data_IF_942216355084
#
_entry.id   IF_942216355084
#
_cell.length_a   1.000
_cell.length_b   1.000
_cell.length_c   1.000
_cell.angle_alpha   90.00
_cell.angle_beta   90.00
_cell.angle_gamma   90.00
#
_symmetry.space_group_name_H-M   'P 1'
#
loop_
_entity.id
_entity.type
_entity.pdbx_description
1 polymer ?
#
# COMPACT_ATOMS: atom_id res chain seq x y z
N UNK A 1 6.92 -3.50 -14.46
CA UNK A 1 5.35 -3.81 -14.15
C UNK A 1 5.61 -4.63 -15.33
N UNK A 2 4.45 -5.53 -15.14
CA UNK A 2 4.35 -6.82 -16.83
C UNK A 2 2.94 -5.76 -17.73
N UNK A 3 2.57 -4.53 -16.90
CA UNK A 3 1.49 -3.61 -17.47
C UNK A 3 2.38 -2.70 -18.67
N UNK A 4 3.61 -2.52 -18.64
CA UNK A 4 4.41 -1.68 -19.30
C UNK A 4 4.38 -2.53 -20.95
N UNK A 5 4.46 -3.56 -20.55
CA UNK A 5 4.85 -4.88 -21.55
C UNK A 5 3.44 -4.93 -22.80
N UNK A 6 2.64 -4.75 -22.23
CA UNK A 6 0.97 -5.21 -22.67
C UNK A 6 0.10 -4.25 -23.65
N UNK A 7 0.09 -3.03 -22.28
CA UNK A 7 -0.60 -2.23 -22.79
C UNK A 7 0.03 -1.00 -23.31
N UNK A 8 -0.71 -0.36 -24.37
CA UNK A 8 -0.41 0.77 -25.73
C UNK A 8 0.19 2.04 -24.93
N UNK A 9 0.84 2.62 -25.74
CA UNK A 9 1.87 3.81 -25.22
C UNK A 9 0.52 4.99 -24.75
N UNK A 10 -0.37 5.03 -25.06
CA UNK A 10 -1.27 5.91 -24.56
C UNK A 10 -2.16 5.92 -23.86
N UNK A 11 -1.79 4.54 -23.15
CA UNK A 11 -2.67 4.50 -21.76
C UNK A 11 -1.81 4.59 -20.84
N UNK A 12 -2.04 5.54 -19.73
CA UNK A 12 -1.55 5.78 -18.65
C UNK A 12 -1.65 4.65 -17.62
N UNK A 13 -0.55 4.89 -16.56
CA UNK A 13 -0.34 3.66 -15.49
C UNK A 13 0.11 4.01 -14.33
N UNK A 14 -0.56 3.95 -13.74
CA UNK A 14 -0.20 4.20 -12.12
C UNK A 14 0.04 2.50 -10.88
N UNK A 15 0.96 2.89 -10.61
CA UNK A 15 0.86 1.34 -9.41
C UNK A 15 0.37 2.01 -8.15
N UNK A 16 -0.19 1.36 -7.84
CA UNK A 16 -0.59 1.99 -6.09
C UNK A 16 -1.25 0.07 -5.20
N UNK A 17 -0.41 0.64 -3.90
CA UNK A 17 -1.11 -0.42 -2.82
C UNK A 17 -1.39 0.35 -1.64
N UNK A 18 -2.84 0.48 -1.49
CA UNK A 18 -3.55 1.03 -0.53
C UNK A 18 -3.11 -0.13 0.95
N UNK A 19 -2.56 0.72 1.92
CA UNK A 19 -2.01 -0.74 3.45
C UNK A 19 -2.47 -0.86 4.12
N UNK A 20 -3.96 -0.98 3.65
CA UNK A 20 -5.57 -1.06 4.39
C UNK A 20 -6.41 -1.98 3.59
N UNK A 21 -6.98 -2.87 4.24
CA UNK A 21 -8.31 -3.43 3.83
C UNK A 21 -9.56 -3.45 4.48
N UNK A 22 -10.84 -4.07 3.84
CA UNK A 22 -11.97 -3.85 4.45
C UNK A 22 -12.06 -3.71 6.14
N UNK A 23 -11.32 -5.07 6.66
CA UNK A 23 -11.15 -5.13 7.90
C UNK A 23 -10.95 -4.36 8.81
N UNK A 24 -10.76 -2.99 8.48
CA UNK A 24 -11.25 -1.56 9.24
C UNK A 24 -11.88 -1.34 10.02
N UNK A 25 -13.17 -1.83 9.08
CA UNK A 25 -14.69 -1.55 8.94
C UNK A 25 -15.20 -2.62 9.79
N UNK A 26 -14.31 -4.39 10.36
CA UNK A 26 -15.45 -5.20 10.82
C UNK A 26 -14.90 -5.26 12.51
N UNK A 27 -13.69 -4.38 12.80
CA UNK A 27 -13.40 -4.30 14.30
C UNK A 27 -14.36 -3.11 14.80
N UNK A 28 -15.07 -3.47 15.51
CA UNK A 28 -15.91 -2.72 15.90
C UNK A 28 -15.31 -1.47 17.09
N UNK A 29 -14.10 -1.91 17.48
CA UNK A 29 -13.07 -0.45 17.75
C UNK A 29 -12.36 -0.27 17.68
N UNK A 30 -12.33 -0.15 15.89
CA UNK A 30 -11.58 0.53 15.00
C UNK A 30 -12.10 1.69 14.48
N UNK A 31 -11.71 2.84 14.55
CA UNK A 31 -12.12 4.04 13.91
C UNK A 31 -12.44 3.61 12.36
N UNK A 32 -13.29 3.36 11.71
CA UNK A 32 -12.94 2.96 10.50
C UNK A 32 -12.98 4.47 9.20
N UNK A 33 -11.43 4.47 9.07
CA UNK A 33 -11.03 5.47 8.62
C UNK A 33 -9.59 5.30 8.02
N UNK A 34 -9.38 6.14 6.62
CA UNK A 34 -8.40 6.19 5.63
C UNK A 34 -7.50 6.80 6.74
N UNK A 35 -7.70 7.73 7.10
CA UNK A 35 -6.78 8.73 8.24
C UNK A 35 -5.66 8.17 8.89
N UNK A 36 -4.45 9.24 7.98
CA UNK A 36 -3.08 8.72 8.80
C UNK A 36 -2.60 6.92 7.93
N UNK A 37 -3.73 6.44 7.18
CA UNK A 37 -3.32 5.08 6.90
C UNK A 37 -2.38 5.07 5.49
N UNK A 38 -1.63 4.72 5.36
CA UNK A 38 -0.04 4.82 4.20
C UNK A 38 -0.81 4.26 2.71
N UNK A 39 -1.24 5.20 2.06
CA UNK A 39 -1.22 4.98 0.72
C UNK A 39 0.32 5.18 -0.21
N UNK A 40 0.40 4.23 -0.70
CA UNK A 40 1.86 3.76 -1.38
C UNK A 40 1.30 3.73 -3.28
N UNK A 41 2.38 5.18 -3.54
CA UNK A 41 2.04 5.01 -5.36
C UNK A 41 3.25 4.99 -6.31
N UNK A 42 2.84 4.93 -7.14
CA UNK A 42 4.34 5.03 -8.41
C UNK A 42 3.45 5.56 -9.91
N UNK A 43 3.87 7.01 -10.35
CA UNK A 43 3.46 7.74 -11.70
C UNK A 43 4.04 6.56 -12.45
N UNK A 44 4.26 5.24 -13.18
CA UNK A 44 4.61 4.65 -13.57
C UNK A 44 4.94 4.90 -15.37
N UNK A 45 3.69 5.61 -16.33
CA UNK A 45 3.90 5.51 -17.16
C UNK A 45 2.59 7.17 -17.26
N UNK A 46 2.98 8.16 -17.31
CA UNK A 46 1.36 9.19 -17.24
C UNK A 46 1.66 10.54 -17.87
N UNK A 47 0.66 10.37 -18.89
CA UNK A 47 0.27 11.25 -19.94
C UNK A 47 -0.75 12.57 -19.61
N UNK A 48 -2.08 12.03 -19.08
CA UNK A 48 -3.06 13.07 -18.36
C UNK A 48 -2.65 13.01 -17.14
N UNK A 49 -1.89 14.27 -16.18
CA UNK A 49 -1.44 14.45 -14.85
C UNK A 49 -2.55 15.05 -14.32
N UNK A 50 -4.01 15.64 -14.71
CA UNK A 50 -4.89 16.17 -14.38
C UNK A 50 -5.80 14.67 -13.98
N UNK A 51 -6.24 13.56 -14.23
CA UNK A 51 -6.67 12.54 -14.00
C UNK A 51 -6.27 11.92 -13.20
N UNK A 52 -4.57 12.03 -13.09
CA UNK A 52 -3.51 10.99 -12.13
C UNK A 52 -3.91 11.89 -10.69
N UNK A 53 -3.85 12.96 -10.86
CA UNK A 53 -4.01 13.95 -9.80
C UNK A 53 -5.37 13.52 -9.36
N UNK A 54 -6.46 13.23 -9.91
CA UNK A 54 -7.86 13.52 -9.40
C UNK A 54 -8.25 11.93 -8.93
N UNK A 55 -7.41 11.17 -9.33
CA UNK A 55 -7.20 9.94 -8.82
C UNK A 55 -6.52 9.89 -7.26
N UNK A 56 -5.35 10.51 -7.05
CA UNK A 56 -4.56 10.46 -5.87
C UNK A 56 -5.47 11.14 -4.92
N UNK A 57 -6.06 12.16 -5.77
CA UNK A 57 -6.91 13.41 -4.96
C UNK A 57 -8.06 12.53 -3.50
N UNK A 58 -7.88 11.00 -4.31
CA UNK A 58 -9.50 10.54 -3.65
C UNK A 58 -8.60 10.21 -2.42
N UNK A 59 -7.55 9.54 -2.42
CA UNK A 59 -6.62 9.27 -0.93
C UNK A 59 -6.16 10.40 -0.34
N UNK A 60 -6.00 11.31 -0.85
CA UNK A 60 -5.57 12.81 -0.13
C UNK A 60 -6.58 13.34 0.76
N UNK A 61 -7.90 13.59 -0.14
CA UNK A 61 -8.82 13.95 0.69
C UNK A 61 -9.29 12.92 2.24
N UNK A 62 -9.44 11.93 2.04
CA UNK A 62 -9.27 10.47 2.82
C UNK A 62 -8.15 11.07 4.28
N UNK A 63 -7.20 11.87 3.54
CA UNK A 63 -6.20 11.86 4.70
C UNK A 63 -5.44 10.83 5.06
N UNK A 64 -4.99 9.63 3.91
CA UNK A 64 -4.09 8.89 3.59
C UNK A 64 -2.75 10.17 3.81
N UNK A 65 -2.17 8.93 4.45
CA UNK A 65 -0.52 9.08 4.25
C UNK A 65 -0.15 9.17 3.06
N UNK A 66 -0.03 9.83 2.13
CA UNK A 66 0.61 9.55 0.58
C UNK A 66 2.12 9.56 0.09
N UNK A 67 2.57 8.27 0.09
CA UNK A 67 3.57 7.76 0.02
C UNK A 67 4.31 7.58 -1.28
N UNK A 68 4.86 8.14 -2.37
CA UNK A 68 5.65 8.50 -3.36
C UNK A 68 6.93 7.54 -3.76
N UNK A 69 6.76 6.35 -3.79
CA UNK A 69 7.88 5.42 -4.44
C UNK A 69 7.99 4.45 -5.51
N UNK A 70 8.55 3.47 -6.22
CA UNK A 70 8.75 2.77 -7.35
C UNK A 70 8.33 1.02 -5.98
N UNK A 71 7.53 0.61 -6.91
CA UNK A 71 7.30 -1.11 -6.79
C UNK A 71 8.25 -1.56 -5.88
N UNK A 72 10.05 -1.65 -6.65
CA UNK A 72 10.81 -2.18 -6.13
C UNK A 72 11.20 -1.76 -4.75
N UNK A 73 11.11 -0.53 -4.50
CA UNK A 73 11.45 0.39 -3.42
C UNK A 73 10.39 -0.44 -2.46
N UNK A 74 9.61 -0.54 -2.48
CA UNK A 74 7.87 -1.19 -1.67
C UNK A 74 7.93 -2.67 -1.85
N UNK A 75 8.17 -3.01 -2.34
CA UNK A 75 8.78 -4.68 -2.59
C UNK A 75 9.64 -4.59 -1.66
N UNK A 76 11.04 -4.38 -1.73
CA UNK A 76 12.06 -4.62 -0.92
C UNK A 76 11.65 -4.23 0.84
N UNK A 77 10.96 -3.03 1.12
CA UNK A 77 10.60 -2.19 2.43
C UNK A 77 9.86 -3.33 3.18
N UNK A 78 9.04 -4.07 1.91
CA UNK A 78 7.60 -4.67 2.32
C UNK A 78 8.19 -5.84 2.83
N UNK A 79 8.74 -6.71 1.73
CA UNK A 79 9.49 -7.88 2.45
C UNK A 79 10.77 -8.63 3.49
N UNK A 80 11.01 -6.87 3.79
CA UNK A 80 11.71 -7.03 5.06
C UNK A 80 10.70 -6.83 6.16
N UNK A 81 9.65 -6.36 6.55
CA UNK A 81 8.77 -5.85 7.50
C UNK A 81 8.07 -6.81 7.73
N UNK A 82 7.48 -7.60 6.04
CA UNK A 82 6.58 -8.90 6.38
C UNK A 82 7.42 -10.03 6.74
N UNK A 83 8.96 -10.49 6.61
CA UNK A 83 9.68 -11.68 7.53
C UNK A 83 9.63 -11.11 8.62
N UNK A 84 9.75 -10.10 9.37
CA UNK A 84 9.63 -9.73 10.30
C UNK A 84 8.69 -9.84 11.16
N UNK A 85 7.41 -9.63 10.96
CA UNK A 85 6.25 -9.81 11.18
C UNK A 85 5.76 -11.24 11.47
N UNK A 86 5.72 -12.00 10.20
CA UNK A 86 5.50 -13.88 9.76
C UNK A 86 6.64 -14.49 10.64
N UNK A 87 7.72 -13.83 11.22
CA UNK A 87 8.52 -14.87 11.77
C UNK A 87 8.38 -14.65 12.96
N UNK A 88 7.86 -13.59 13.80
CA UNK A 88 7.03 -12.85 15.29
C UNK A 88 6.49 -13.73 15.50
N UNK A 89 4.96 -13.49 14.68
CA UNK A 89 3.96 -13.91 14.71
C UNK A 89 4.27 -16.09 14.90
N UNK A 90 4.81 -16.31 13.93
CA UNK A 90 4.97 -18.16 14.45
C UNK A 90 6.02 -18.17 15.48
N UNK A 91 6.81 -17.59 16.07
CA UNK A 91 7.47 -17.61 16.94
C UNK A 91 6.64 -17.63 18.26
N UNK A 92 5.94 -16.78 18.34
CA UNK A 92 4.65 -16.54 19.05
C UNK A 92 3.57 -17.52 19.77
N UNK A 93 3.24 -17.72 18.13
CA UNK A 93 2.09 -18.94 18.36
C UNK A 93 3.18 -20.84 18.66
N UNK A 94 4.25 -20.65 18.63
CA UNK A 94 4.96 -21.78 18.76
C UNK A 94 5.09 -21.28 20.19
N UNK A 95 5.04 -20.78 21.27
CA UNK A 95 5.34 -20.46 22.54
C UNK A 95 6.93 -20.49 22.52
N UNK A 96 7.75 -19.81 21.63
CA UNK A 96 8.88 -19.72 21.56
C UNK A 96 10.03 -18.26 22.36
N UNK A 97 8.65 -18.06 22.68
CA UNK A 97 9.17 -16.67 23.65
C UNK A 97 8.49 -16.74 24.76
N UNK A 98 9.20 -15.87 25.70
CA UNK A 98 8.19 -16.37 27.00
C UNK A 98 7.43 -14.66 26.94
N UNK A 99 6.37 -15.19 27.24
CA UNK A 99 5.08 -13.72 27.75
C UNK A 99 5.66 -12.21 28.44
N UNK A 100 5.41 -11.49 27.79
CA UNK A 100 6.09 -10.20 28.26
C UNK A 100 5.08 -10.15 29.51
#
# INVERSE_FOLDING_TARGET
SILLRHLDQDVDIISSHPMFGPGVHDDPYSTATWDGRPFVYEKVRVADLRRCEAFLDIFGQARCQMVEMSAEQHDKSTADAEFVTHLTGRLLDHQLLPPT
#
